data_IF_383993690145
#
_entry.id   IF_383993690145
#
_cell.length_a   1.000
_cell.length_b   1.000
_cell.length_c   1.000
_cell.angle_alpha   90.00
_cell.angle_beta   90.00
_cell.angle_gamma   90.00
#
_symmetry.space_group_name_H-M   'P 1'
#
loop_
_entity.id
_entity.type
_entity.pdbx_description
1 polymer ?
#
# COMPACT_ATOMS: atom_id res chain seq x y z
N UNK A 1 -4.80 -49.95 3.61
CA UNK A 1 -5.36 -49.69 4.96
C UNK A 1 -6.79 -50.12 4.73
N UNK A 2 -7.69 -50.93 5.09
CA UNK A 2 -9.12 -51.14 4.42
C UNK A 2 -10.08 -50.62 5.46
N UNK A 3 -10.57 -49.52 5.11
CA UNK A 3 -11.66 -48.66 6.47
C UNK A 3 -12.96 -49.80 6.55
N UNK A 4 -13.14 -50.83 6.15
CA UNK A 4 -14.18 -51.65 6.87
C UNK A 4 -13.31 -52.12 7.85
N UNK A 5 -12.44 -52.23 8.38
CA UNK A 5 -11.79 -53.05 9.77
C UNK A 5 -12.22 -52.39 10.85
N UNK A 6 -12.78 -50.72 10.26
CA UNK A 6 -12.69 -50.00 11.50
C UNK A 6 -14.02 -49.85 11.90
N UNK A 7 -14.21 -49.62 13.34
CA UNK A 7 -16.11 -49.40 13.98
C UNK A 7 -16.78 -47.99 13.24
N UNK A 8 -17.97 -48.50 13.11
CA UNK A 8 -18.58 -47.50 12.18
C UNK A 8 -18.66 -45.95 12.97
N UNK A 9 -18.37 -45.75 14.25
CA UNK A 9 -17.26 -44.89 14.59
C UNK A 9 -16.61 -43.98 14.38
N UNK A 10 -15.19 -45.10 14.20
CA UNK A 10 -14.15 -44.61 13.90
C UNK A 10 -14.27 -44.04 12.44
N UNK A 11 -14.69 -45.03 11.36
CA UNK A 11 -15.22 -43.91 10.17
C UNK A 11 -15.92 -42.51 9.75
N UNK A 12 -16.53 -42.60 11.14
CA UNK A 12 -17.82 -41.20 11.06
C UNK A 12 -16.79 -40.06 11.70
N UNK A 13 -15.71 -40.35 12.77
CA UNK A 13 -15.22 -39.70 13.28
C UNK A 13 -13.80 -38.93 11.84
N UNK A 14 -13.38 -39.84 11.54
CA UNK A 14 -12.50 -39.94 10.27
C UNK A 14 -12.86 -39.06 9.34
N UNK A 15 -13.87 -38.74 9.25
CA UNK A 15 -14.71 -38.11 7.61
C UNK A 15 -15.14 -37.05 8.31
N UNK A 16 -15.08 -37.03 9.63
CA UNK A 16 -15.37 -35.35 10.49
C UNK A 16 -13.92 -34.75 10.15
N UNK A 17 -13.15 -35.30 11.10
CA UNK A 17 -11.68 -35.04 10.71
C UNK A 17 -11.14 -34.41 9.49
N UNK A 18 -11.41 -35.25 8.23
CA UNK A 18 -11.24 -34.90 7.08
C UNK A 18 -11.69 -33.77 6.59
N UNK A 19 -13.21 -33.05 7.32
CA UNK A 19 -13.98 -32.01 6.70
C UNK A 19 -13.11 -31.22 7.30
N UNK A 20 -12.86 -31.23 8.53
CA UNK A 20 -12.53 -29.99 9.34
C UNK A 20 -10.78 -29.91 8.66
N UNK A 21 -10.42 -30.84 8.34
CA UNK A 21 -8.65 -30.51 7.80
C UNK A 21 -8.87 -29.92 6.79
N UNK A 22 -9.84 -30.01 5.53
CA UNK A 22 -9.92 -29.72 4.18
C UNK A 22 -10.15 -27.93 4.34
N UNK A 23 -11.45 -27.88 5.65
CA UNK A 23 -12.12 -26.50 5.98
C UNK A 23 -10.82 -25.55 6.31
N UNK A 24 -9.78 -26.16 7.03
CA UNK A 24 -8.89 -25.52 7.94
C UNK A 24 -7.83 -25.19 6.79
N UNK A 25 -7.68 -25.66 5.83
CA UNK A 25 -6.74 -25.58 4.68
C UNK A 25 -7.06 -24.48 3.89
N UNK A 26 -8.42 -24.20 3.50
CA UNK A 26 -8.87 -23.49 2.83
C UNK A 26 -9.27 -22.23 3.12
N UNK A 27 -9.50 -22.02 4.60
CA UNK A 27 -9.51 -20.65 5.59
C UNK A 27 -7.97 -20.37 5.23
N UNK A 28 -7.15 -21.33 5.57
CA UNK A 28 -5.51 -20.81 5.71
C UNK A 28 -5.02 -20.14 4.24
N UNK A 29 -5.82 -20.44 3.37
CA UNK A 29 -5.16 -20.34 1.82
C UNK A 29 -6.20 -18.76 2.21
N UNK A 30 -7.10 -18.59 2.04
CA UNK A 30 -7.97 -17.28 2.12
C UNK A 30 -7.44 -16.60 2.90
N UNK A 31 -7.09 -16.50 4.12
CA UNK A 31 -6.06 -15.82 4.98
C UNK A 31 -4.68 -14.81 4.61
N UNK A 32 -3.97 -15.89 3.59
CA UNK A 32 -2.81 -15.32 3.32
C UNK A 32 -3.30 -14.86 1.63
N UNK A 33 -4.88 -15.15 1.23
CA UNK A 33 -5.06 -13.91 -0.07
C UNK A 33 -5.08 -12.56 0.15
N UNK A 34 -6.01 -12.89 1.51
CA UNK A 34 -6.68 -11.50 2.44
C UNK A 34 -5.74 -10.46 2.72
N UNK A 35 -4.35 -11.45 3.58
CA UNK A 35 -3.10 -10.48 3.37
C UNK A 35 -2.62 -9.92 2.39
N UNK A 36 -2.12 -10.39 1.39
CA UNK A 36 -1.48 -9.95 0.79
C UNK A 36 -2.35 -8.95 -0.32
N UNK A 37 -3.70 -9.06 -0.42
CA UNK A 37 -4.22 -7.94 -0.98
C UNK A 37 -4.48 -7.02 -0.25
N UNK A 38 -4.73 -7.10 0.86
CA UNK A 38 -4.45 -5.47 2.18
C UNK A 38 -3.07 -4.91 1.93
N UNK A 39 -2.11 -5.59 1.96
CA UNK A 39 -1.03 -4.84 1.41
C UNK A 39 -0.64 -4.39 0.43
N UNK A 40 -0.92 -5.00 -0.92
CA UNK A 40 -0.97 -4.51 -2.41
C UNK A 40 -2.38 -3.09 -1.96
N UNK A 41 -3.55 -3.65 -1.24
CA UNK A 41 -4.46 -1.87 -1.18
C UNK A 41 -3.31 -1.09 -1.05
N UNK A 42 -3.22 -1.15 0.03
CA UNK A 42 -2.45 -0.09 0.77
C UNK A 42 -1.29 0.67 0.00
N UNK A 43 -0.09 -0.39 -0.64
CA UNK A 43 0.63 0.05 -1.52
C UNK A 43 -0.02 1.18 -2.68
N UNK A 44 -0.47 0.28 -3.26
CA UNK A 44 -1.86 1.32 -4.05
C UNK A 44 -2.07 2.82 -4.65
N UNK A 45 -2.73 2.73 -2.36
CA UNK A 45 -3.58 4.00 -2.11
C UNK A 45 -1.97 4.93 -1.95
N UNK A 46 -1.00 4.60 -1.55
CA UNK A 46 0.25 5.51 -1.45
C UNK A 46 0.94 5.93 -2.54
N UNK A 47 0.84 4.87 -3.58
CA UNK A 47 1.35 5.42 -4.93
C UNK A 47 0.31 6.32 -5.89
N UNK A 48 -0.91 6.28 -5.73
CA UNK A 48 -2.07 7.02 -6.51
C UNK A 48 -1.71 8.70 -5.55
N UNK A 49 -1.24 8.95 -4.35
CA UNK A 49 -1.26 9.68 -3.55
C UNK A 49 0.14 10.22 -3.82
N UNK A 50 0.73 9.75 -3.90
CA UNK A 50 2.69 10.21 -4.75
C UNK A 50 2.83 10.76 -5.79
N UNK A 51 1.74 9.89 -6.85
CA UNK A 51 1.30 10.48 -8.07
C UNK A 51 0.65 11.43 -8.61
N UNK A 52 -0.30 11.81 -7.85
CA UNK A 52 -1.24 12.87 -7.09
C UNK A 52 -0.06 14.01 -7.25
N UNK A 53 0.85 13.47 -5.93
CA UNK A 53 1.63 14.60 -5.33
C UNK A 53 2.91 15.30 -6.58
N UNK A 54 2.65 14.03 -7.21
CA UNK A 54 4.14 14.16 -8.83
C UNK A 54 3.35 15.36 -9.73
N UNK A 55 2.39 15.16 -9.73
CA UNK A 55 1.11 15.83 -10.58
C UNK A 55 1.53 17.21 -10.48
N UNK A 56 0.96 18.02 -9.02
CA UNK A 56 1.28 19.19 -8.86
C UNK A 56 2.50 19.92 -9.08
N UNK A 57 4.26 18.78 -8.45
CA UNK A 57 5.24 19.17 -8.69
C UNK A 57 5.02 20.01 -10.49
N UNK A 58 4.72 18.82 -11.46
CA UNK A 58 4.66 18.48 -12.85
C UNK A 58 4.24 19.92 -12.89
N UNK A 59 3.11 20.48 -12.96
CA UNK A 59 2.29 21.91 -12.71
C UNK A 59 3.47 23.13 -12.54
N UNK A 60 4.00 22.97 -11.18
CA UNK A 60 4.87 23.58 -11.19
C UNK A 60 6.38 23.91 -12.51
N UNK A 61 6.87 22.85 -12.23
CA UNK A 61 7.67 22.37 -13.44
C UNK A 61 7.22 23.01 -14.38
N UNK A 62 6.13 23.10 -15.12
CA UNK A 62 5.11 23.72 -16.75
C UNK A 62 5.46 24.98 -16.33
N UNK A 63 5.17 25.79 -15.71
CA UNK A 63 5.41 27.30 -15.58
C UNK A 63 6.28 28.10 -15.07
N UNK A 64 7.57 26.69 -15.12
CA UNK A 64 8.98 27.11 -14.91
C UNK A 64 9.54 27.08 -16.62
N UNK A 65 9.20 26.27 -17.29
CA UNK A 65 9.29 25.98 -18.56
C UNK A 65 8.89 26.74 -19.18
N UNK A 66 7.52 27.03 -19.45
CA UNK A 66 7.35 28.61 -19.84
C UNK A 66 7.49 29.59 -19.36
N UNK A 67 8.23 29.91 -18.81
CA UNK A 67 8.85 31.33 -18.35
C UNK A 67 7.80 32.33 -17.31
N UNK A 68 6.79 31.43 -17.25
CA UNK A 68 5.72 32.34 -16.38
C UNK A 68 5.90 32.33 -15.08
N UNK A 69 7.32 31.88 -14.05
CA UNK A 69 8.05 31.28 -13.01
C UNK A 69 9.16 31.21 -13.41
N UNK A 70 10.43 31.51 -12.08
CA UNK A 70 11.71 31.52 -12.15
C UNK A 70 12.18 29.85 -11.91
N UNK A 71 12.99 29.06 -12.27
CA UNK A 71 12.53 27.82 -11.90
C UNK A 71 12.87 27.76 -10.11
N UNK A 72 13.31 28.73 -9.45
CA UNK A 72 13.81 28.94 -7.55
C UNK A 72 12.09 29.19 -7.59
N UNK A 73 11.47 30.29 -7.94
CA UNK A 73 10.03 29.87 -7.05
C UNK A 73 9.19 29.18 -7.91
N UNK A 74 9.24 28.63 -8.70
CA UNK A 74 8.73 27.13 -8.90
C UNK A 74 8.91 26.08 -7.95
N UNK A 75 10.12 25.75 -7.69
CA UNK A 75 9.95 24.90 -6.62
C UNK A 75 10.04 25.29 -5.19
N UNK A 76 10.65 26.52 -5.13
CA UNK A 76 9.73 27.38 -3.71
C UNK A 76 8.13 26.83 -3.57
N UNK A 77 7.50 27.25 -4.66
CA UNK A 77 6.02 27.28 -4.44
C UNK A 77 5.47 25.53 -4.34
N UNK A 78 6.17 24.85 -5.30
CA UNK A 78 6.40 23.69 -5.27
C UNK A 78 6.11 22.48 -3.81
N UNK A 79 7.78 23.22 -3.48
CA UNK A 79 7.79 22.07 -1.40
C UNK A 79 6.86 22.99 -0.61
N UNK A 80 6.75 24.04 -0.93
CA UNK A 80 5.12 24.49 0.49
C UNK A 80 4.35 24.01 -0.36
N UNK A 81 3.59 23.50 -1.54
CA UNK A 81 2.15 23.31 -1.60
C UNK A 81 2.28 21.69 -1.06
N UNK A 82 3.51 20.96 -1.38
CA UNK A 82 3.31 19.84 -0.40
C UNK A 82 4.03 19.12 0.59
N UNK A 83 4.93 20.35 1.30
CA UNK A 83 5.08 20.31 2.88
C UNK A 83 3.43 20.35 3.28
N UNK A 84 1.91 21.44 3.02
CA UNK A 84 1.13 21.76 3.53
C UNK A 84 -0.08 20.60 2.77
N UNK A 85 0.23 19.51 2.54
CA UNK A 85 -0.15 18.00 2.19
C UNK A 85 -0.14 17.30 3.24
N UNK A 86 -1.52 17.07 4.11
CA UNK A 86 -1.78 15.53 4.83
C UNK A 86 -2.44 14.51 4.23
N UNK A 87 -2.99 13.42 4.34
CA UNK A 87 -3.35 12.85 4.25
C UNK A 87 -3.61 11.28 5.42
N UNK A 88 -4.46 10.91 5.22
CA UNK A 88 -5.23 10.11 6.14
C UNK A 88 -4.93 10.33 7.68
N UNK A 89 -4.75 9.92 8.69
CA UNK A 89 -4.84 10.44 10.10
C UNK A 89 -2.94 11.43 10.63
N UNK A 90 -3.05 12.40 9.52
CA UNK A 90 -1.74 13.24 9.58
C UNK A 90 -0.65 12.75 9.53
N UNK A 91 -0.76 11.80 8.32
CA UNK A 91 0.24 11.26 7.72
C UNK A 91 0.89 12.30 6.39
N UNK A 92 2.22 12.98 6.04
CA UNK A 92 3.05 14.03 5.15
C UNK A 92 3.72 13.43 4.08
N UNK A 93 4.00 14.56 3.38
CA UNK A 93 4.90 13.77 2.34
C UNK A 93 6.55 14.34 2.24
N UNK A 94 7.26 13.92 1.60
CA UNK A 94 8.47 14.35 1.72
C UNK A 94 9.18 14.44 0.50
N UNK A 95 10.32 14.91 0.08
CA UNK A 95 11.33 14.99 -0.90
C UNK A 95 12.18 14.61 -0.65
N UNK A 96 13.45 13.59 -1.07
CA UNK A 96 14.72 13.73 -1.17
C UNK A 96 15.36 13.81 -2.39
N UNK A 97 16.41 14.44 -2.33
CA UNK A 97 17.55 14.40 -3.52
C UNK A 97 18.39 13.01 -3.53
N UNK A 98 19.29 13.03 -4.78
CA UNK A 98 19.71 11.77 -4.65
C UNK A 98 21.04 11.94 -3.83
N UNK A 99 21.24 12.37 -3.27
CA UNK A 99 22.44 12.29 -2.13
C UNK A 99 21.49 12.21 -0.40
N UNK A 100 20.51 12.03 -0.51
CA UNK A 100 19.59 11.72 0.70
C UNK A 100 19.05 12.77 1.02
N UNK A 101 19.22 14.17 1.29
CA UNK A 101 19.27 15.11 1.43
C UNK A 101 17.52 15.40 1.22
N UNK A 102 17.36 15.79 2.39
CA UNK A 102 15.76 16.35 2.61
C UNK A 102 15.81 17.53 2.23
N UNK A 103 14.72 17.68 1.21
CA UNK A 103 14.67 19.26 0.66
C UNK A 103 13.05 19.59 1.18
N UNK A 104 12.25 18.81 1.04
CA UNK A 104 11.00 19.22 1.95
C UNK A 104 10.47 18.35 2.76
N UNK A 105 10.21 18.42 4.01
CA UNK A 105 8.98 17.39 5.02
C UNK A 105 7.72 18.42 5.73
N UNK A 106 6.82 17.66 5.00
CA UNK A 106 5.58 18.11 5.74
C UNK A 106 4.87 18.46 7.35
N UNK A 107 5.86 18.87 8.13
CA UNK A 107 6.00 18.83 9.16
C UNK A 107 6.78 20.39 9.75
N UNK A 108 7.74 20.75 8.67
CA UNK A 108 8.61 22.09 9.14
C UNK A 108 7.25 23.40 8.87
#
# INVERSE_FOLDING_TARGET
>A
MNLQEFTVKARLYFLIGLAVTAMAILEFMSLQNQRDALFENSNQKVKALVESAHTLIEGYASLAKTGEMTETEAKLAAKRSLENMSYANGEYFFILDYNAVVVAHGVD
#
